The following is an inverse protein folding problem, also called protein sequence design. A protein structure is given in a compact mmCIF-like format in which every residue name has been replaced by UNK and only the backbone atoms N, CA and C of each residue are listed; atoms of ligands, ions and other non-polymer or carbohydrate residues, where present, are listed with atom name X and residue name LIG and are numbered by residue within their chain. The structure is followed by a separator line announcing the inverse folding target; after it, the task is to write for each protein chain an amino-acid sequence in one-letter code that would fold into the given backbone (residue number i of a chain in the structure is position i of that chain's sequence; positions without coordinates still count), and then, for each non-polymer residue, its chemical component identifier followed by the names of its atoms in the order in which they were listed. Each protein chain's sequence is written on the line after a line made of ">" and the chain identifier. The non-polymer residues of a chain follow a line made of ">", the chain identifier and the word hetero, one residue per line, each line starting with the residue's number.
data_IF_789221985569
#
_entry.id   IF_789221985569
#
_cell.length_a   1.000
_cell.length_b   1.000
_cell.length_c   1.000
_cell.angle_alpha   90.00
_cell.angle_beta   90.00
_cell.angle_gamma   90.00
#
_symmetry.space_group_name_H-M   'P 1'
#
loop_
_entity.id
_entity.type
_entity.pdbx_description
1 polymer ?
#
# COMPACT_ATOMS: atom_id res chain seq x y z
N UNK A 1 -66.48 -64.28 -33.98
CA UNK A 1 -67.53 -63.21 -34.25
C UNK A 1 -66.03 -62.42 -34.45
N UNK A 2 -65.41 -62.59 -36.13
CA UNK A 2 -65.21 -61.35 -36.97
C UNK A 2 -63.46 -60.59 -36.63
N UNK A 3 -62.93 -60.84 -37.38
CA UNK A 3 -61.86 -60.25 -38.36
C UNK A 3 -60.51 -59.99 -37.46
N UNK A 4 -59.17 -60.42 -37.79
CA UNK A 4 -58.12 -59.34 -38.84
C UNK A 4 -58.15 -58.07 -39.26
N UNK A 5 -56.61 -58.13 -38.80
CA UNK A 5 -56.05 -56.70 -40.41
C UNK A 5 -54.96 -56.84 -39.39
N UNK A 6 -54.31 -56.72 -40.14
CA UNK A 6 -52.49 -56.17 -40.66
C UNK A 6 -53.11 -54.65 -40.94
N UNK A 7 -51.60 -54.02 -40.78
CA UNK A 7 -51.88 -52.65 -41.45
C UNK A 7 -50.34 -51.79 -40.78
N UNK A 8 -49.05 -51.90 -41.22
CA UNK A 8 -48.38 -51.45 -42.39
C UNK A 8 -48.71 -49.94 -42.63
N UNK A 9 -47.63 -49.24 -41.85
CA UNK A 9 -46.90 -48.21 -42.72
C UNK A 9 -45.47 -47.93 -41.85
N UNK A 10 -44.29 -47.58 -42.73
CA UNK A 10 -44.04 -46.91 -43.51
C UNK A 10 -43.13 -45.83 -42.83
N UNK A 11 -42.03 -45.37 -42.75
CA UNK A 11 -40.90 -45.29 -43.69
C UNK A 11 -39.76 -44.30 -43.06
N UNK A 12 -38.05 -44.85 -43.75
CA UNK A 12 -37.24 -43.66 -43.82
C UNK A 12 -36.82 -43.24 -42.26
N UNK A 13 -35.63 -43.29 -42.06
CA UNK A 13 -34.24 -43.56 -42.70
C UNK A 13 -33.18 -42.21 -42.25
N UNK A 14 -32.28 -42.59 -41.94
CA UNK A 14 -30.99 -41.80 -41.94
C UNK A 14 -30.30 -42.20 -40.77
N UNK A 15 -28.98 -43.03 -41.28
CA UNK A 15 -27.45 -43.11 -40.22
C UNK A 15 -26.78 -41.78 -40.17
N UNK A 16 -26.53 -41.00 -39.42
CA UNK A 16 -25.45 -39.94 -39.94
C UNK A 16 -24.43 -40.37 -38.38
N UNK A 17 -23.48 -41.46 -38.47
CA UNK A 17 -22.50 -41.24 -37.53
C UNK A 17 -21.87 -39.25 -37.59
N UNK A 18 -21.27 -39.46 -36.33
CA UNK A 18 -20.29 -38.12 -36.14
C UNK A 18 -19.86 -38.25 -34.54
N UNK A 19 -18.77 -38.97 -34.29
CA UNK A 19 -17.33 -38.12 -33.62
C UNK A 19 -17.67 -37.05 -32.90
N UNK A 20 -17.41 -36.60 -32.11
CA UNK A 20 -17.41 -35.69 -31.36
C UNK A 20 -16.61 -35.67 -29.49
N UNK A 21 -15.64 -36.50 -29.65
CA UNK A 21 -14.71 -36.25 -28.73
C UNK A 21 -13.62 -35.26 -28.80
N UNK A 22 -12.93 -34.58 -28.13
CA UNK A 22 -11.95 -33.68 -27.99
C UNK A 22 -12.50 -32.50 -28.23
N UNK A 23 -13.15 -31.76 -27.25
CA UNK A 23 -12.48 -30.23 -27.38
C UNK A 23 -12.68 -30.10 -25.54
N UNK A 24 -12.06 -30.63 -24.80
CA UNK A 24 -11.88 -29.85 -23.33
C UNK A 24 -10.37 -29.35 -22.48
N UNK A 25 -9.65 -29.26 -23.71
CA UNK A 25 -8.11 -29.23 -23.68
C UNK A 25 -7.41 -27.84 -24.08
N UNK A 26 -8.24 -27.25 -24.20
CA UNK A 26 -7.53 -25.95 -25.46
C UNK A 26 -7.91 -24.78 -25.16
N UNK A 27 -8.63 -24.89 -23.65
CA UNK A 27 -8.80 -23.10 -23.21
C UNK A 27 -7.87 -23.04 -22.01
N UNK A 28 -6.94 -24.15 -21.06
CA UNK A 28 -5.99 -23.78 -20.04
C UNK A 28 -4.72 -23.21 -20.74
N UNK A 29 -4.45 -23.57 -21.92
CA UNK A 29 -2.96 -22.88 -22.61
C UNK A 29 -2.66 -21.21 -23.56
N UNK A 30 -3.97 -21.02 -23.45
CA UNK A 30 -4.16 -19.77 -23.96
C UNK A 30 -4.39 -18.84 -22.85
N UNK A 31 -5.01 -19.53 -21.70
CA UNK A 31 -4.74 -18.75 -20.49
C UNK A 31 -3.64 -18.43 -19.64
N UNK A 32 -3.01 -19.40 -19.98
CA UNK A 32 -1.76 -19.23 -19.31
C UNK A 32 -0.17 -18.70 -19.97
N UNK A 33 -0.77 -18.51 -21.34
CA UNK A 33 0.22 -17.57 -22.72
C UNK A 33 -0.52 -16.33 -21.95
N UNK A 34 -1.85 -16.10 -21.95
CA UNK A 34 -1.91 -14.80 -21.69
C UNK A 34 -1.26 -13.94 -20.41
N UNK A 35 -1.42 -14.84 -19.58
CA UNK A 35 -0.87 -14.38 -17.94
C UNK A 35 0.73 -13.74 -17.91
N UNK A 36 1.23 -15.30 -18.30
CA UNK A 36 3.22 -14.79 -18.71
C UNK A 36 3.06 -13.83 -19.43
N UNK A 37 2.39 -13.56 -20.57
CA UNK A 37 2.72 -12.36 -21.32
C UNK A 37 2.23 -10.62 -20.45
N UNK A 38 1.30 -11.23 -19.57
CA UNK A 38 0.95 -9.11 -19.18
C UNK A 38 2.35 -8.89 -18.25
N UNK A 39 2.89 -10.09 -17.30
CA UNK A 39 3.56 -9.55 -16.23
C UNK A 39 5.07 -9.40 -17.26
N UNK A 40 5.81 -10.09 -18.43
CA UNK A 40 6.31 -9.96 -19.04
C UNK A 40 6.52 -8.47 -20.06
N UNK A 41 5.21 -8.09 -20.09
CA UNK A 41 5.31 -7.16 -20.73
C UNK A 41 4.94 -5.64 -19.85
N UNK A 42 4.69 -5.77 -18.18
CA UNK A 42 4.73 -5.31 -17.33
C UNK A 42 6.24 -4.37 -17.32
N UNK A 43 6.77 -5.74 -17.03
CA UNK A 43 8.62 -5.61 -16.87
C UNK A 43 9.22 -4.75 -17.94
N UNK A 44 9.20 -4.92 -19.16
CA UNK A 44 9.75 -4.21 -20.05
C UNK A 44 9.15 -2.61 -20.53
N UNK A 45 7.76 -2.43 -19.75
CA UNK A 45 7.68 -0.93 -19.77
C UNK A 45 8.30 0.01 -18.79
N UNK A 46 8.35 -0.87 -17.53
CA UNK A 46 9.23 -0.24 -16.21
C UNK A 46 10.51 0.45 -16.79
N UNK A 47 11.33 -0.52 -17.61
CA UNK A 47 12.77 0.18 -18.02
C UNK A 47 12.21 1.19 -19.36
N UNK A 48 11.34 1.48 -19.80
CA UNK A 48 10.92 2.95 -20.52
C UNK A 48 9.91 3.76 -19.39
N UNK A 49 10.08 3.59 -18.31
CA UNK A 49 9.93 4.38 -17.09
C UNK A 49 8.05 4.47 -17.36
N UNK A 50 7.42 3.59 -18.40
CA UNK A 50 5.92 3.90 -18.47
C UNK A 50 5.32 2.84 -17.03
N UNK A 51 5.71 3.60 -16.57
CA UNK A 51 4.65 3.14 -14.89
C UNK A 51 3.09 2.87 -15.01
N UNK A 52 2.93 4.31 -15.69
CA UNK A 52 0.86 3.55 -15.64
C UNK A 52 0.75 2.54 -16.50
N UNK A 53 1.32 2.80 -18.07
CA UNK A 53 1.13 1.72 -18.88
C UNK A 53 1.57 0.34 -18.66
N UNK A 54 2.58 0.01 -17.16
CA UNK A 54 3.10 -0.59 -16.98
C UNK A 54 1.91 -1.56 -16.03
N UNK A 55 0.74 -0.89 -15.51
CA UNK A 55 0.04 -1.49 -14.36
C UNK A 55 -1.15 -1.70 -15.08
N UNK A 56 -1.61 -0.94 -16.58
CA UNK A 56 -2.24 -1.47 -17.73
C UNK A 56 -2.07 -2.87 -18.13
N UNK A 57 -1.18 -3.21 -18.25
CA UNK A 57 -0.39 -4.45 -18.61
C UNK A 57 -0.78 -5.50 -18.03
N UNK A 58 -0.96 -5.23 -16.77
CA UNK A 58 -1.46 -5.89 -15.38
C UNK A 58 -2.78 -6.56 -15.43
N UNK A 59 -3.34 -5.25 -16.18
CA UNK A 59 -5.26 -5.05 -15.82
C UNK A 59 -5.93 -6.59 -15.96
N UNK A 60 -4.83 -7.51 -16.75
CA UNK A 60 -6.06 -9.02 -16.95
C UNK A 60 -5.99 -9.59 -16.13
N UNK A 61 -4.55 -9.70 -15.22
CA UNK A 61 -4.74 -10.29 -13.59
C UNK A 61 -5.28 -9.40 -12.77
N UNK A 62 -5.52 -8.25 -12.51
CA UNK A 62 -5.62 -7.20 -11.68
C UNK A 62 -6.95 -7.44 -11.33
N UNK A 63 -7.72 -7.75 -12.67
CA UNK A 63 -9.09 -8.08 -12.94
C UNK A 63 -9.67 -9.22 -12.91
N UNK A 64 -8.97 -10.09 -12.96
CA UNK A 64 -9.28 -11.65 -12.73
C UNK A 64 -10.11 -11.88 -11.36
N UNK A 65 -11.21 -12.86 -11.80
CA UNK A 65 -11.71 -13.25 -10.14
C UNK A 65 -11.26 -14.36 -9.93
N UNK A 66 -10.31 -15.29 -10.47
CA UNK A 66 -9.82 -16.73 -10.49
C UNK A 66 -7.95 -16.48 -10.08
N UNK A 67 -8.24 -16.53 -8.37
CA UNK A 67 -6.87 -16.57 -7.71
C UNK A 67 -5.94 -17.88 -8.46
N UNK A 68 -4.26 -16.44 -8.35
CA UNK A 68 -3.38 -17.39 -8.72
C UNK A 68 -2.06 -17.01 -8.45
N UNK A 69 -1.00 -17.87 -8.56
CA UNK A 69 0.47 -16.75 -7.81
C UNK A 69 0.39 -16.06 -8.99
N UNK A 70 0.14 -15.92 -10.31
CA UNK A 70 0.33 -14.39 -11.27
C UNK A 70 -0.14 -13.39 -11.11
N UNK A 71 -1.61 -13.38 -10.53
CA UNK A 71 -2.58 -12.06 -9.60
C UNK A 71 -2.24 -11.97 -9.03
N UNK A 72 -1.15 -12.92 -7.55
CA UNK A 72 -0.52 -12.76 -6.55
C UNK A 72 0.78 -11.53 -6.78
N UNK A 73 1.16 -12.09 -8.34
CA UNK A 73 2.44 -10.87 -8.28
C UNK A 73 2.27 -9.77 -9.08
N UNK A 74 1.01 -9.68 -9.82
CA UNK A 74 0.84 -8.44 -10.32
C UNK A 74 0.22 -7.49 -9.42
N UNK A 75 -0.48 -8.12 -8.22
CA UNK A 75 -1.02 -7.46 -7.24
C UNK A 75 0.42 -6.41 -6.45
N UNK A 76 1.54 -7.14 -6.23
CA UNK A 76 2.70 -7.20 -5.63
C UNK A 76 3.77 -6.09 -6.38
N UNK A 77 3.80 -6.51 -8.06
CA UNK A 77 4.18 -5.42 -8.83
C UNK A 77 3.50 -4.14 -9.10
N UNK A 78 2.02 -3.91 -9.14
CA UNK A 78 0.94 -3.45 -8.94
C UNK A 78 1.41 -2.07 -8.14
N UNK A 79 1.48 -2.73 -6.43
CA UNK A 79 2.00 -1.77 -5.87
C UNK A 79 2.81 -0.83 -5.71
N UNK A 80 4.19 -1.77 -5.79
CA UNK A 80 5.51 -1.12 -6.34
C UNK A 80 5.23 0.08 -7.58
N UNK A 81 4.53 -0.14 -8.87
CA UNK A 81 4.78 0.63 -9.98
C UNK A 81 3.80 1.45 -9.41
N UNK A 82 2.74 1.36 -8.18
CA UNK A 82 1.95 2.55 -8.07
C UNK A 82 2.67 4.27 -7.64
N UNK A 83 3.38 3.91 -6.53
CA UNK A 83 4.53 4.46 -5.70
C UNK A 83 5.61 5.43 -6.95
N UNK A 84 5.65 5.21 -8.06
CA UNK A 84 6.30 5.61 -9.01
C UNK A 84 5.43 6.68 -9.97
N UNK A 85 4.22 5.69 -10.28
CA UNK A 85 2.81 6.49 -11.28
C UNK A 85 2.75 7.40 -10.84
N UNK A 86 1.91 7.92 -9.54
CA UNK A 86 0.77 8.58 -8.61
C UNK A 86 1.69 10.29 -8.25
N UNK A 87 3.12 10.18 -8.43
CA UNK A 87 3.50 11.49 -8.53
C UNK A 87 3.74 12.00 -9.56
N UNK A 88 3.88 11.55 -10.61
CA UNK A 88 4.17 11.37 -12.00
C UNK A 88 2.90 12.24 -12.66
N UNK A 89 1.71 11.45 -12.27
CA UNK A 89 0.59 11.59 -12.50
C UNK A 89 0.36 13.33 -12.06
N UNK A 90 0.54 13.13 -10.60
CA UNK A 90 0.45 14.83 -9.86
C UNK A 90 1.16 15.47 -10.61
N UNK A 91 2.04 15.40 -11.30
CA UNK A 91 3.22 16.44 -11.83
C UNK A 91 2.44 16.97 -13.33
N UNK A 92 1.96 15.73 -13.68
CA UNK A 92 1.06 16.12 -15.18
C UNK A 92 -0.33 17.01 -15.14
N UNK A 93 -0.66 16.70 -13.85
CA UNK A 93 -2.00 17.71 -14.07
C UNK A 93 -1.89 19.08 -12.72
N UNK A 94 -0.46 19.15 -11.92
CA UNK A 94 -0.66 20.32 -11.48
C UNK A 94 -1.04 20.22 -9.74
N UNK A 95 -0.50 21.19 -8.89
CA UNK A 95 -0.76 20.71 -7.55
C UNK A 95 -2.30 21.71 -7.00
N UNK A 96 -2.57 22.64 -7.22
CA UNK A 96 -3.69 23.71 -6.62
C UNK A 96 -4.81 23.93 -7.18
N UNK A 97 -5.60 23.75 -8.39
CA UNK A 97 -6.49 23.87 -8.91
C UNK A 97 -7.41 22.44 -10.10
N UNK A 98 -6.69 21.37 -10.02
CA UNK A 98 -7.00 20.53 -10.52
C UNK A 98 -7.06 18.89 -9.97
N UNK A 99 -7.36 18.60 -8.23
CA UNK A 99 -7.44 17.78 -8.05
C UNK A 99 -8.68 16.92 -8.19
N UNK A 100 -9.80 17.95 -8.82
CA UNK A 100 -11.09 17.54 -9.20
C UNK A 100 -10.72 17.07 -10.56
N UNK A 101 -10.16 17.52 -11.81
CA UNK A 101 -9.43 16.96 -13.49
C UNK A 101 -9.12 15.85 -12.82
N UNK A 102 -7.96 15.66 -12.07
CA UNK A 102 -7.59 14.30 -11.81
C UNK A 102 -8.34 13.30 -11.15
N UNK A 103 -9.41 13.49 -10.24
CA UNK A 103 -10.22 12.34 -10.10
C UNK A 103 -11.05 11.91 -11.15
N UNK A 104 -11.85 13.01 -11.97
CA UNK A 104 -12.34 12.55 -12.69
C UNK A 104 -11.66 12.17 -14.30
N UNK A 105 -9.99 12.25 -14.47
CA UNK A 105 -9.50 11.42 -15.62
C UNK A 105 -9.59 10.26 -15.89
N UNK A 106 -9.42 9.53 -16.97
CA UNK A 106 -9.58 7.99 -17.32
C UNK A 106 -8.91 7.29 -16.40
N UNK A 107 -7.81 7.65 -16.41
CA UNK A 107 -6.45 7.04 -15.73
C UNK A 107 -6.69 6.68 -13.86
N UNK A 108 -7.57 7.97 -13.67
CA UNK A 108 -7.56 7.57 -12.02
C UNK A 108 -9.02 6.68 -12.27
N UNK A 109 -9.92 6.25 -12.76
CA UNK A 109 -11.50 5.66 -12.86
C UNK A 109 -10.62 4.65 -13.00
N UNK A 110 -9.90 4.16 -13.98
CA UNK A 110 -9.20 2.80 -14.00
C UNK A 110 -8.49 2.25 -13.42
N UNK A 111 -7.59 2.76 -12.69
CA UNK A 111 -7.18 2.71 -11.05
C UNK A 111 -8.46 2.22 -10.27
N UNK A 112 -8.79 2.98 -10.05
CA UNK A 112 -10.18 2.68 -9.20
C UNK A 112 -10.77 1.54 -9.59
N UNK A 113 -11.26 0.73 -10.37
CA UNK A 113 -11.47 -0.07 -11.07
C UNK A 113 -10.42 -1.51 -10.51
N UNK A 114 -9.19 -0.96 -10.58
CA UNK A 114 -8.15 -2.53 -10.25
C UNK A 114 -7.96 -2.04 -9.02
N UNK A 115 -8.11 -1.43 -8.13
CA UNK A 115 -8.18 -1.26 -6.52
C UNK A 115 -8.85 -2.32 -5.86
N UNK A 116 -10.44 -2.09 -6.57
CA UNK A 116 -11.82 -2.47 -6.75
C UNK A 116 -12.16 -2.14 -5.23
N UNK A 117 -12.52 -0.30 -5.59
CA UNK A 117 -12.40 0.83 -4.41
C UNK A 117 -11.57 0.37 -3.27
N UNK A 118 -10.76 -0.19 -2.70
CA UNK A 118 -9.42 -0.09 -1.97
C UNK A 118 -8.75 0.98 -2.64
N UNK A 119 -8.65 2.34 -1.63
CA UNK A 119 -7.74 3.09 -1.70
C UNK A 119 -7.99 4.16 -0.68
N UNK A 120 -6.48 4.56 -0.80
CA UNK A 120 -6.46 5.26 0.77
C UNK A 120 -6.90 7.38 -0.16
N UNK A 121 -7.59 8.00 0.58
CA UNK A 121 -7.62 9.84 0.03
C UNK A 121 -6.64 10.44 1.25
N UNK A 122 -5.69 10.71 0.95
CA UNK A 122 -4.81 11.64 1.91
C UNK A 122 -5.35 13.11 1.47
N UNK A 123 -5.13 13.71 2.53
CA UNK A 123 -5.56 15.37 2.52
C UNK A 123 -5.41 16.14 0.75
N UNK A 124 -5.89 16.53 0.50
CA UNK A 124 -6.26 17.26 -0.99
C UNK A 124 -6.47 16.52 -1.74
N UNK A 125 -7.21 15.22 -2.00
CA UNK A 125 -7.39 14.06 -3.02
C UNK A 125 -6.31 14.05 -3.47
N UNK A 126 -5.29 13.25 -2.99
CA UNK A 126 -4.20 12.67 -3.06
C UNK A 126 -4.67 10.97 -2.99
N UNK A 127 -4.54 10.16 -4.01
CA UNK A 127 -4.99 8.80 -4.22
C UNK A 127 -3.40 7.78 -3.98
N UNK A 128 -3.38 6.88 -3.16
CA UNK A 128 -2.81 5.80 -2.57
C UNK A 128 -3.28 4.72 -3.22
N UNK A 129 -3.31 4.59 -4.74
CA UNK A 129 -3.61 3.40 -5.31
C UNK A 129 -2.79 1.86 -4.72
N UNK A 130 -1.25 2.59 -4.55
CA UNK A 130 -0.04 1.15 -3.81
C UNK A 130 -1.11 0.47 -2.49
N UNK A 131 -1.38 0.93 -1.06
CA UNK A 131 -2.26 0.62 -0.32
C UNK A 131 -3.36 -0.68 -1.12
N UNK A 132 -4.47 0.46 -1.84
CA UNK A 132 -5.39 -0.65 -2.60
C UNK A 132 -4.74 -1.92 -3.03
N UNK A 133 -3.87 -1.70 -4.20
CA UNK A 133 -3.10 -2.96 -4.28
C UNK A 133 -2.32 -4.01 -3.13
N UNK A 134 -1.84 -3.51 -2.23
CA UNK A 134 -1.59 -4.32 -0.78
C UNK A 134 -2.86 -4.39 0.25
N UNK A 135 -3.52 -3.46 -0.05
CA UNK A 135 -4.89 -4.66 0.98
C UNK A 135 -5.70 -5.76 0.03
N UNK A 136 -5.47 -5.71 -1.19
CA UNK A 136 -6.51 -6.92 -1.92
C UNK A 136 -5.60 -7.91 -2.26
N UNK A 137 -3.86 -7.37 -2.15
CA UNK A 137 -3.35 -8.82 -1.61
C UNK A 137 -3.76 -9.52 -0.63
N UNK A 138 -3.45 -8.84 0.94
CA UNK A 138 -3.62 -9.39 1.82
C UNK A 138 -5.27 -10.45 2.12
N UNK A 139 -6.39 -9.66 1.48
CA UNK A 139 -7.58 -10.14 1.69
C UNK A 139 -7.80 -11.20 0.59
N UNK A 140 -7.27 -11.27 -0.87
CA UNK A 140 -7.45 -12.45 -1.41
C UNK A 140 -6.21 -13.21 -1.22
N UNK A 141 -5.03 -13.32 -0.89
CA UNK A 141 -3.85 -14.22 -0.61
C UNK A 141 -3.56 -13.93 1.17
N UNK A 142 -4.74 -14.36 1.65
CA UNK A 142 -3.84 -14.08 3.48
C UNK A 142 -2.94 -14.94 4.25
N UNK A 143 -2.52 -15.69 3.31
CA UNK A 143 -1.00 -16.58 3.07
C UNK A 143 -0.25 -16.83 2.39
N UNK A 144 0.31 -15.60 1.66
CA UNK A 144 1.31 -15.12 1.17
C UNK A 144 2.39 -14.41 1.87
N UNK A 145 3.27 -14.85 1.13
CA UNK A 145 4.69 -15.37 2.00
C UNK A 145 4.98 -13.34 1.54
N UNK A 146 4.55 -12.61 1.09
CA UNK A 146 4.66 -11.12 0.53
C UNK A 146 4.03 -10.31 2.35
N UNK A 147 2.90 -11.23 3.21
CA UNK A 147 2.35 -10.85 4.21
C UNK A 147 2.89 -9.83 5.24
N UNK A 148 3.96 -10.31 5.44
CA UNK A 148 4.82 -8.87 6.72
C UNK A 148 5.15 -7.81 5.78
N UNK A 149 5.65 -7.92 4.43
CA UNK A 149 5.89 -6.64 3.59
C UNK A 149 5.04 -5.50 3.71
N UNK A 150 3.68 -6.39 3.16
CA UNK A 150 2.46 -5.86 2.61
C UNK A 150 1.89 -5.01 4.13
N UNK A 151 1.36 -5.65 4.97
CA UNK A 151 0.94 -5.06 6.49
C UNK A 151 2.08 -4.21 6.99
N UNK A 152 3.36 -3.85 6.50
CA UNK A 152 4.51 -2.82 6.86
C UNK A 152 3.79 -2.17 6.56
N UNK A 153 4.06 -2.08 5.19
CA UNK A 153 3.76 -0.75 4.05
C UNK A 153 2.13 -0.06 3.86
N UNK A 154 1.08 -0.86 4.25
CA UNK A 154 -0.28 -0.59 5.13
C UNK A 154 -0.16 -0.03 6.33
N UNK A 155 0.08 0.37 7.20
CA UNK A 155 0.68 1.26 8.14
C UNK A 155 0.82 2.46 8.31
N UNK A 156 -0.44 3.17 8.12
CA UNK A 156 -0.36 4.52 7.60
C UNK A 156 0.46 5.32 8.19
N UNK A 157 2.24 5.50 7.52
CA UNK A 157 2.52 7.39 8.16
C UNK A 157 1.90 8.49 8.68
N UNK A 158 0.97 8.01 9.34
CA UNK A 158 0.57 9.88 9.70
C UNK A 158 1.62 10.73 9.85
N UNK A 159 0.81 11.99 9.29
CA UNK A 159 1.74 13.06 9.35
C UNK A 159 1.84 13.18 10.81
N UNK A 160 2.46 13.41 11.61
CA UNK A 160 2.10 14.14 12.40
C UNK A 160 1.56 15.40 12.63
N UNK A 161 0.08 15.20 12.92
CA UNK A 161 -0.53 16.06 13.38
C UNK A 161 -2.13 15.31 14.12
N UNK A 162 -1.25 15.53 15.17
CA UNK A 162 -1.49 15.19 16.77
C UNK A 162 -2.49 14.01 16.95
N UNK A 163 -3.34 13.29 16.48
CA UNK A 163 -4.01 12.70 16.42
C UNK A 163 -4.13 11.07 15.42
N UNK A 164 -3.62 11.03 14.34
CA UNK A 164 -3.42 9.66 13.86
C UNK A 164 -1.25 9.53 14.27
N UNK A 165 -1.13 9.48 15.57
CA UNK A 165 0.17 8.87 16.12
C UNK A 165 -0.32 8.09 17.11
N UNK A 166 -1.33 7.76 17.34
CA UNK A 166 -1.46 6.89 18.32
C UNK A 166 -2.09 5.67 17.89
N UNK A 167 -2.61 5.35 16.57
CA UNK A 167 -3.17 4.56 15.85
C UNK A 167 -2.24 3.70 15.16
N UNK A 168 -1.27 4.96 14.84
CA UNK A 168 0.02 4.71 14.04
C UNK A 168 1.08 3.81 14.81
N UNK A 169 1.05 4.58 15.97
CA UNK A 169 2.20 3.89 17.24
C UNK A 169 1.53 2.15 17.60
N UNK A 170 0.16 1.92 17.50
CA UNK A 170 -0.48 1.22 18.06
C UNK A 170 -0.19 -0.36 16.89
N UNK A 171 -0.53 0.76 15.79
CA UNK A 171 -0.59 -0.25 14.54
C UNK A 171 1.23 -1.17 14.11
N UNK A 172 2.45 -0.15 14.89
CA UNK A 172 4.04 -0.52 14.30
C UNK A 172 3.73 -1.85 15.77
N UNK A 173 3.34 -1.51 17.13
CA UNK A 173 3.62 -2.13 17.75
C UNK A 173 3.25 -3.26 17.89
N UNK A 174 1.82 -3.46 17.08
CA UNK A 174 1.05 -4.68 16.39
C UNK A 174 2.43 -5.56 15.71
N UNK A 175 2.60 -4.90 14.60
CA UNK A 175 2.93 -5.67 13.83
C UNK A 175 4.87 -6.37 14.51
N UNK A 176 5.35 -5.71 14.97
CA UNK A 176 6.45 -5.80 15.53
C UNK A 176 5.87 -6.72 16.77
N UNK A 177 5.22 -7.17 17.43
CA UNK A 177 4.79 -8.01 18.05
C UNK A 177 4.53 -9.23 17.50
N UNK A 178 3.78 -9.10 16.15
CA UNK A 178 3.98 -10.44 15.23
C UNK A 178 4.87 -10.66 14.63
N UNK A 179 5.77 -10.26 14.45
CA UNK A 179 6.79 -10.33 13.16
C UNK A 179 8.38 -9.98 13.85
N UNK A 180 8.55 -9.81 15.41
CA UNK A 180 10.02 -9.35 15.88
C UNK A 180 11.13 -10.66 15.41
N UNK A 181 10.18 -11.88 15.74
CA UNK A 181 11.57 -12.89 15.65
C UNK A 181 11.61 -12.94 14.46
N UNK A 182 10.80 -12.66 13.47
CA UNK A 182 11.41 -12.94 11.85
C UNK A 182 12.58 -12.58 11.74
N UNK A 183 13.53 -11.29 11.85
CA UNK A 183 14.51 -10.66 11.45
C UNK A 183 14.67 -10.05 10.41
N UNK A 184 13.03 -9.68 10.07
CA UNK A 184 12.76 -9.06 8.81
C UNK A 184 12.98 -7.10 8.84
N UNK A 185 13.74 -6.82 7.69
CA UNK A 185 14.20 -5.87 7.96
C UNK A 185 13.07 -4.86 8.19
N UNK A 186 11.65 -4.90 7.61
CA UNK A 186 10.56 -4.15 8.06
C UNK A 186 10.35 -3.89 9.36
N UNK A 187 10.77 -4.99 9.99
CA UNK A 187 10.90 -5.11 11.76
C UNK A 187 11.69 -3.96 12.35
N UNK A 188 12.77 -4.05 11.77
CA UNK A 188 14.48 -2.75 12.26
C UNK A 188 13.26 -1.02 11.89
N UNK A 189 12.60 -1.40 10.09
CA UNK A 189 12.14 -0.48 10.01
C UNK A 189 11.06 0.56 10.69
N UNK A 190 10.10 -0.63 11.14
CA UNK A 190 9.13 0.17 11.94
C UNK A 190 9.91 0.32 13.71
N UNK A 191 10.81 -0.10 14.07
CA UNK A 191 11.59 0.33 15.03
C UNK A 191 11.97 2.09 14.90
N UNK A 192 12.97 2.13 13.42
CA UNK A 192 13.29 3.17 13.40
C UNK A 192 11.95 4.50 13.15
N UNK A 193 10.81 3.69 12.40
CA UNK A 193 9.50 4.82 12.54
C UNK A 193 9.02 4.97 13.75
N UNK A 194 9.16 4.25 15.01
CA UNK A 194 8.96 4.85 16.28
C UNK A 194 9.19 5.71 16.57
N UNK A 195 10.62 5.28 16.22
CA UNK A 195 11.81 6.45 17.04
C UNK A 195 11.75 7.89 16.55
N UNK A 196 11.34 8.32 14.59
CA UNK A 196 11.18 9.30 14.36
C UNK A 196 9.91 10.18 14.93
N UNK A 197 8.59 9.05 15.01
CA UNK A 197 7.49 9.49 15.58
C UNK A 197 7.67 9.99 17.53
N UNK A 198 8.53 9.55 17.63
CA UNK A 198 8.73 9.92 19.14
C UNK A 198 9.94 11.25 19.39
N UNK A 199 11.05 11.22 18.21
CA UNK A 199 11.42 12.15 18.08
C UNK A 199 10.72 13.55 17.54
N UNK A 200 9.97 13.39 16.71
CA UNK A 200 8.75 14.66 16.59
C UNK A 200 8.29 15.55 17.55
N UNK A 201 7.66 14.33 18.15
CA UNK A 201 6.68 14.76 19.49
C UNK A 201 7.48 15.04 20.58
N UNK A 202 9.16 14.51 20.79
CA UNK A 202 9.88 15.55 22.05
C UNK A 202 10.29 16.64 21.29
N UNK A 203 10.58 16.77 19.79
CA UNK A 203 11.26 18.24 19.47
C UNK A 203 9.62 19.05 19.53
N UNK A 204 8.79 18.85 19.09
CA UNK A 204 7.20 19.44 19.43
C UNK A 204 7.08 20.56 20.43
N UNK A 205 7.55 19.26 21.28
CA UNK A 205 7.12 20.05 22.84
C UNK A 205 8.41 20.76 23.46
N UNK A 206 9.61 20.95 23.19
CA UNK A 206 10.81 21.24 23.22
C UNK A 206 11.29 22.29 22.84
N UNK A 207 10.84 22.65 21.74
CA UNK A 207 10.86 23.65 20.44
C UNK A 207 9.45 24.43 20.37
N UNK A 208 9.11 24.97 20.70
CA UNK A 208 7.48 25.87 20.74
C UNK A 208 8.05 26.42 19.49
N UNK A 209 7.32 26.80 18.13
CA UNK A 209 7.58 27.74 17.69
C UNK A 209 7.43 28.99 18.12
N UNK A 210 8.60 29.93 17.99
CA UNK A 210 8.62 31.23 18.91
C UNK A 210 7.87 32.30 18.06
N UNK A 211 7.16 31.48 16.62
CA UNK A 211 6.85 32.45 15.18
C UNK A 211 5.59 33.24 15.56
N UNK A 212 5.15 34.37 15.87
CA UNK A 212 3.43 35.02 15.74
C UNK A 212 2.90 34.95 14.73
N UNK A 213 3.39 34.01 13.53
CA UNK A 213 3.26 33.39 12.55
C UNK A 213 2.05 32.33 11.89
N UNK A 214 0.95 32.82 11.95
CA UNK A 214 -0.24 31.80 11.73
C UNK A 214 0.06 30.53 11.12
N UNK A 215 1.29 29.44 11.77
CA UNK A 215 1.45 28.45 11.37
C UNK A 215 0.53 27.42 11.70
N UNK A 216 -0.13 26.84 11.03
CA UNK A 216 -0.48 25.41 10.99
C UNK A 216 -1.61 24.74 12.28
N UNK A 217 -2.02 25.87 12.94
CA UNK A 217 -2.90 25.44 13.73
C UNK A 217 -4.46 25.23 12.78
N UNK A 218 -4.95 26.02 12.05
CA UNK A 218 -6.25 25.38 11.36
C UNK A 218 -6.01 24.74 10.29
N UNK A 219 -5.24 24.14 9.78
CA UNK A 219 -4.63 22.94 8.62
C UNK A 219 -4.94 21.77 9.16
N UNK A 220 -4.78 21.33 10.34
CA UNK A 220 -4.65 20.15 10.90
C UNK A 220 -5.46 19.84 12.36
N UNK A 221 -6.87 20.81 11.88
CA UNK A 221 -7.47 19.98 13.02
C UNK A 221 -8.07 19.55 14.08
N UNK A 222 -6.96 20.18 14.80
CA UNK A 222 -6.62 19.73 16.27
C UNK A 222 -7.41 21.21 17.39
N UNK A 223 -8.32 20.56 17.25
CA UNK A 223 -9.01 21.85 18.38
C UNK A 223 -8.67 21.17 20.13
N UNK A 224 -7.38 20.43 20.09
CA UNK A 224 -6.36 20.46 20.78
C UNK A 224 -5.65 21.63 21.73
N UNK A 225 -6.11 22.13 22.90
CA UNK A 225 -5.12 23.44 23.48
C UNK A 225 -4.29 22.92 23.96
N UNK A 226 -3.17 22.62 23.72
CA UNK A 226 -1.94 22.17 24.53
C UNK A 226 -1.51 23.41 24.90
N UNK A 227 -1.56 24.73 24.76
CA UNK A 227 -1.51 26.07 25.21
C UNK A 227 -2.01 25.93 26.49
N UNK A 228 -2.83 25.26 27.15
CA UNK A 228 -3.51 25.47 27.98
C UNK A 228 -3.00 24.35 28.83
N UNK A 229 -2.21 23.13 29.10
CA UNK A 229 -1.54 22.17 29.71
C UNK A 229 -0.48 22.83 30.30
N UNK A 230 -0.56 22.42 32.05
CA UNK A 230 0.38 22.58 32.99
C UNK A 230 2.48 22.60 32.43
N UNK A 231 3.09 23.50 32.24
CA UNK A 231 4.09 23.30 32.04
C UNK A 231 5.33 22.28 32.67
N UNK A 232 4.91 22.26 33.83
CA UNK A 232 5.72 20.79 33.90
C UNK A 232 5.14 19.40 33.58
N UNK A 233 3.59 19.31 32.86
CA UNK A 233 2.95 17.88 32.74
C UNK A 233 3.84 18.22 31.23
N UNK A 234 4.36 19.15 30.51
CA UNK A 234 4.54 19.13 28.81
C UNK A 234 5.97 18.62 29.39
N UNK A 235 6.67 18.90 30.07
CA UNK A 235 8.34 18.67 30.00
C UNK A 235 8.17 17.25 30.44
N UNK A 236 7.23 16.52 31.45
CA UNK A 236 7.03 15.74 32.07
C UNK A 236 7.31 14.13 30.41
N UNK A 237 6.06 14.82 29.48
CA UNK A 237 5.45 14.41 28.27
C UNK A 237 6.82 14.30 27.81
N UNK A 238 8.05 15.08 27.53
CA UNK A 238 8.77 15.46 25.94
C UNK A 238 9.46 14.61 26.86
N UNK A 239 9.94 14.41 27.81
CA UNK A 239 11.27 13.30 28.56
C UNK A 239 10.92 11.70 28.09
N UNK A 240 9.39 11.83 28.04
CA UNK A 240 8.90 10.48 27.97
C UNK A 240 9.51 10.12 26.59
N UNK A 241 8.79 10.82 25.64
CA UNK A 241 9.27 10.76 23.89
C UNK A 241 10.36 10.70 23.70
N UNK A 242 11.14 11.37 24.28
CA UNK A 242 12.76 11.69 24.08
C UNK A 242 13.57 9.88 24.34
N UNK A 243 12.74 9.23 25.85
CA UNK A 243 13.37 7.83 26.38
C UNK A 243 12.59 6.76 25.53
N UNK A 244 11.20 6.79 25.00
CA UNK A 244 11.05 5.94 24.21
C UNK A 244 11.81 5.97 22.70
N UNK A 245 12.13 7.11 22.51
CA UNK A 245 12.68 7.48 21.03
C UNK A 245 14.65 6.78 21.13
N UNK A 246 15.20 6.78 21.97
CA UNK A 246 16.31 6.79 22.27
C UNK A 246 16.32 5.41 22.66
N UNK A 247 15.58 4.75 22.87
CA UNK A 247 15.22 3.16 23.53
C UNK A 247 14.87 2.63 21.69
N UNK A 248 14.26 3.10 20.63
CA UNK A 248 14.10 2.44 19.78
C UNK A 248 15.10 2.53 18.49
N UNK A 249 15.82 4.05 18.70
CA UNK A 249 16.89 4.02 17.93
C UNK A 249 17.93 2.86 18.50
N UNK A 250 17.80 2.65 19.42
CA UNK A 250 19.22 1.61 20.19
C UNK A 250 18.11 -0.07 19.39
N UNK A 251 16.90 -0.53 19.51
CA UNK A 251 16.56 -1.72 18.40
C UNK A 251 16.82 -1.54 17.37
N UNK A 252 17.03 -0.32 16.48
CA UNK A 252 17.43 -0.09 15.05
C UNK A 252 18.71 -0.47 14.91
N UNK A 253 19.62 -0.06 15.69
CA UNK A 253 20.94 -0.08 15.61
C UNK A 253 21.55 -1.19 15.31
N UNK A 254 20.51 -2.01 16.62
CA UNK A 254 21.07 -3.43 16.69
C UNK A 254 21.02 -4.51 15.62
N UNK A 255 20.76 -4.03 14.64
CA UNK A 255 19.60 -4.77 13.20
C UNK A 255 20.85 -5.57 13.03
N UNK A 256 21.35 -7.11 13.21
CA UNK A 256 22.07 -8.38 12.77
C UNK A 256 22.25 -8.27 11.06
N UNK A 257 21.16 -7.95 10.21
CA UNK A 257 21.18 -8.08 8.78
C UNK A 257 21.65 -6.81 8.12
N UNK A 258 22.59 -6.22 8.90
CA UNK A 258 23.62 -5.45 7.80
C UNK A 258 23.29 -4.35 6.82
N UNK A 259 21.46 -4.04 6.58
CA UNK A 259 20.96 -2.97 6.02
C UNK A 259 22.20 -1.97 6.42
N UNK A 260 22.21 -1.37 5.33
CA UNK A 260 23.66 -0.21 5.45
C UNK A 260 23.31 0.76 6.85
N UNK A 261 24.16 0.98 7.56
CA UNK A 261 23.90 1.71 8.80
C UNK A 261 23.49 3.09 8.02
N UNK A 262 21.55 3.38 8.03
CA UNK A 262 21.88 4.69 7.04
C UNK A 262 22.34 5.94 8.10
N UNK A 263 22.46 6.44 6.98
CA UNK A 263 22.97 7.87 8.11
C UNK A 263 22.28 8.30 8.39
N UNK A 264 21.30 8.18 9.63
CA UNK A 264 20.10 8.46 10.14
C UNK A 264 20.93 9.30 11.26
N UNK A 265 21.16 10.49 11.12
CA UNK A 265 21.40 11.60 11.37
C UNK A 265 20.27 11.47 12.72
N UNK A 266 19.66 11.09 12.82
CA UNK A 266 18.37 11.22 13.96
C UNK A 266 18.94 10.82 15.45
N UNK A 267 19.29 9.35 15.35
CA UNK A 267 19.77 9.50 16.28
C UNK A 267 21.25 10.20 16.74
N UNK A 268 21.56 10.55 16.01
CA UNK A 268 22.62 11.53 16.40
C UNK A 268 22.70 13.23 17.26
N UNK A 269 21.49 13.56 16.13
CA UNK A 269 20.51 14.47 16.96
C UNK A 269 19.71 15.28 18.00
N UNK A 270 19.19 13.65 18.09
CA UNK A 270 18.25 13.18 19.71
C UNK A 270 19.77 13.28 20.50
N UNK A 271 20.57 12.95 20.66
CA UNK A 271 21.40 12.97 21.58
C UNK A 271 22.05 14.15 21.66
N UNK A 272 22.62 15.08 20.63
CA UNK A 272 22.96 16.40 20.85
C UNK A 272 21.44 17.61 21.29
N UNK A 273 20.57 16.72 21.27
CA UNK A 273 19.56 17.63 21.48
C UNK A 273 18.83 18.86 20.28
N UNK A 274 19.62 18.32 18.92
CA UNK A 274 19.14 19.00 17.81
C UNK A 274 17.56 18.70 17.55
N UNK A 275 17.25 19.72 16.91
CA UNK A 275 15.69 19.81 16.42
C UNK A 275 15.85 18.76 15.14
N UNK A 276 14.97 17.72 15.13
CA UNK A 276 14.77 16.54 14.29
C UNK A 276 13.58 17.45 13.09
N UNK A 277 14.11 17.94 11.80
CA UNK A 277 13.02 18.53 10.62
C UNK A 277 11.75 17.37 10.40
N UNK A 278 10.78 18.19 10.34
CA UNK A 278 9.60 17.46 10.23
C UNK A 278 9.33 17.02 9.28
N UNK A 279 10.56 17.27 7.66
CA UNK A 279 10.06 16.74 6.24
C UNK A 279 10.72 15.56 6.76
N UNK A 280 11.29 14.95 7.26
CA UNK A 280 12.03 13.14 7.13
C UNK A 280 10.44 12.69 7.96
N UNK A 281 9.86 13.20 8.71
CA UNK A 281 8.18 12.87 9.10
C UNK A 281 7.28 12.23 8.33
N UNK A 282 7.13 13.51 7.44
CA UNK A 282 6.24 14.03 6.96
C UNK A 282 6.17 13.50 5.54
N UNK A 283 7.46 12.91 4.95
CA UNK A 283 7.59 12.83 3.69
C UNK A 283 8.25 11.12 3.28
N UNK A 284 8.35 10.86 4.42
CA UNK A 284 8.82 9.03 4.75
C UNK A 284 9.52 9.12 3.30
N UNK A 285 11.07 9.13 3.73
CA UNK A 285 12.34 8.57 2.30
C UNK A 285 11.78 7.37 2.14
#
# INVERSE_FOLDING_TARGET
>A
MVRNILSTRRRIGVVFFLMVSVLFFRSYSVAETDVETAIAEANKLIFSEKYYEAILALEPLLMSEAKSEAQEEALWLAHQLAKKCVPMMQEEYGYSETAFEVKTSEKTHRLDQMVKGHFWEFAMYHYDYGYGFLQRLIDEYPNTPKRPIAEYYLIRKGAVVLGVDAETIQAYHAYIQTYEKTGRAEVYMAYLDLAHIHHGIWAALTFPDESDAPVRHDAFGYDGDYSSEDPEKQKTTAAAHKAEALKYYTLFHLNPHGLPEPEDEGYKRLKNEEEFGWDYIIYGC
#
